data_IF_618907307463
#
_entry.id   IF_618907307463
#
_cell.length_a   1.000
_cell.length_b   1.000
_cell.length_c   1.000
_cell.angle_alpha   90.00
_cell.angle_beta   90.00
_cell.angle_gamma   90.00
#
_symmetry.space_group_name_H-M   'P 1'
#
loop_
_entity.id
_entity.type
_entity.pdbx_description
1 polymer ?
#
# COMPACT_ATOMS: atom_id res chain seq x y z
N UNK A 1 -26.01 -2.75 2.06
CA UNK A 1 -24.51 -2.45 1.81
C UNK A 1 -24.04 -1.45 0.97
N UNK A 2 -22.81 -1.69 -0.22
CA UNK A 2 -23.06 -0.63 -1.25
C UNK A 2 -24.14 0.27 -1.56
N UNK A 3 -25.14 -0.19 -1.62
CA UNK A 3 -26.92 0.55 -2.43
C UNK A 3 -27.13 1.25 -1.49
N UNK A 4 -26.99 0.93 -0.19
CA UNK A 4 -27.50 1.89 1.10
C UNK A 4 -26.07 2.94 2.23
N UNK A 5 -25.33 2.55 1.16
CA UNK A 5 -23.80 2.72 2.28
C UNK A 5 -23.68 2.56 3.68
N UNK A 6 -24.02 1.50 3.53
CA UNK A 6 -23.91 0.58 5.03
C UNK A 6 -22.63 -0.12 5.11
N UNK A 7 -21.09 0.52 5.42
CA UNK A 7 -20.11 0.29 5.32
C UNK A 7 -19.73 0.06 7.23
N UNK A 8 -20.72 -0.21 8.28
CA UNK A 8 -19.96 0.04 9.68
C UNK A 8 -19.62 -1.49 9.78
N UNK A 9 -19.94 -2.77 9.22
CA UNK A 9 -19.22 -3.85 9.52
C UNK A 9 -17.69 -3.81 8.60
N UNK A 10 -17.63 -2.89 7.70
CA UNK A 10 -15.77 -2.77 7.52
C UNK A 10 -14.91 -2.29 8.88
N UNK A 11 -15.58 -1.52 9.40
CA UNK A 11 -15.13 -0.57 10.89
C UNK A 11 -14.73 -1.71 12.00
N UNK A 12 -16.38 -2.46 11.94
CA UNK A 12 -16.16 -3.40 13.22
C UNK A 12 -14.77 -4.41 12.97
N UNK A 13 -14.82 -4.88 11.31
CA UNK A 13 -13.63 -5.94 11.36
C UNK A 13 -12.09 -5.22 11.75
N UNK A 14 -12.02 -3.96 11.30
CA UNK A 14 -10.49 -3.08 11.31
C UNK A 14 -10.59 -3.38 13.01
N UNK A 15 -11.36 -2.89 13.88
CA UNK A 15 -11.54 -2.91 15.35
C UNK A 15 -11.12 -4.29 16.11
N UNK A 16 -11.78 -5.53 15.22
CA UNK A 16 -11.52 -6.91 15.82
C UNK A 16 -10.05 -7.14 15.86
N UNK A 17 -9.00 -6.77 14.62
CA UNK A 17 -7.91 -7.06 14.27
C UNK A 17 -7.15 -6.25 15.74
N UNK A 18 -7.33 -5.23 15.83
CA UNK A 18 -6.82 -4.20 16.92
C UNK A 18 -7.24 -5.05 17.99
N UNK A 19 -8.16 -5.15 18.37
CA UNK A 19 -8.90 -5.54 19.93
C UNK A 19 -7.56 -7.42 20.02
N UNK A 20 -7.67 -7.65 18.96
CA UNK A 20 -6.88 -9.11 19.13
C UNK A 20 -5.21 -8.69 19.12
N UNK A 21 -4.90 -7.76 18.43
CA UNK A 21 -3.47 -7.83 17.87
C UNK A 21 -2.92 -6.78 18.17
N UNK A 22 -3.49 -5.75 18.79
CA UNK A 22 -2.62 -4.55 18.99
C UNK A 22 -2.45 -3.50 17.52
N UNK A 23 -3.16 -3.92 16.68
CA UNK A 23 -2.98 -4.02 15.45
C UNK A 23 -3.85 -4.11 14.17
N UNK A 24 -4.22 -3.26 13.18
CA UNK A 24 -4.66 -3.66 11.69
C UNK A 24 -3.81 -4.93 11.18
N UNK A 25 -4.31 -6.05 11.24
CA UNK A 25 -3.73 -7.13 10.66
C UNK A 25 -3.87 -7.51 8.78
N UNK A 26 -4.61 -6.67 8.48
CA UNK A 26 -4.55 -6.30 7.12
C UNK A 26 -3.47 -5.76 5.79
N UNK A 27 -3.02 -6.58 5.57
CA UNK A 27 -1.41 -5.75 5.01
C UNK A 27 -1.60 -5.30 3.47
N UNK A 28 -2.61 -5.53 3.06
CA UNK A 28 -2.61 -5.75 1.37
C UNK A 28 -4.26 -5.75 1.18
N UNK A 29 -4.46 -5.49 0.12
CA UNK A 29 -5.83 -5.18 -0.19
C UNK A 29 -6.67 -4.35 0.56
N UNK A 30 -5.65 -2.99 1.09
CA UNK A 30 -6.70 -2.10 3.03
C UNK A 30 -7.33 -1.77 2.02
N UNK A 31 -8.95 -1.51 2.68
CA UNK A 31 -9.86 -1.10 2.10
C UNK A 31 -9.80 0.45 2.07
N UNK A 32 -10.53 1.23 1.12
CA UNK A 32 -10.21 2.49 0.48
C UNK A 32 -11.67 3.26 0.44
N UNK A 33 -11.96 4.59 0.99
CA UNK A 33 -12.90 5.20 0.83
C UNK A 33 -12.74 6.04 -0.32
N UNK A 34 -13.23 5.98 -1.15
CA UNK A 34 -13.49 6.87 -2.54
C UNK A 34 -14.36 8.07 -2.72
N UNK A 35 -13.67 9.08 -2.89
CA UNK A 35 -15.06 10.02 -3.19
C UNK A 35 -16.27 10.33 -2.26
N UNK A 36 -15.47 10.14 -0.91
CA UNK A 36 -16.33 10.59 0.31
C UNK A 36 -17.86 9.49 0.41
N UNK A 37 -17.85 8.13 -0.48
CA UNK A 37 -18.97 7.78 -0.71
C UNK A 37 -18.75 6.31 -0.45
N UNK A 38 -18.03 5.45 -2.02
CA UNK A 38 -17.37 4.34 -2.04
C UNK A 38 -16.76 3.50 -0.95
N UNK A 39 -16.66 2.05 -0.80
CA UNK A 39 -15.23 1.51 -0.32
C UNK A 39 -15.37 0.93 -1.14
N UNK A 40 -14.27 0.19 -1.66
CA UNK A 40 -13.33 0.07 -2.60
C UNK A 40 -12.41 -0.90 -2.23
N UNK A 41 -12.00 -2.20 -2.88
CA UNK A 41 -11.29 -2.98 -2.48
C UNK A 41 -9.81 -2.51 -3.67
N UNK A 42 -8.54 -2.02 -3.25
CA UNK A 42 -7.59 -1.32 -3.94
C UNK A 42 -7.09 -1.67 -4.77
N UNK A 43 -7.27 -3.74 -4.64
CA UNK A 43 -6.95 -4.97 -5.50
C UNK A 43 -5.73 -5.26 -4.65
N UNK A 44 -4.93 -6.64 -4.37
CA UNK A 44 -4.10 -6.81 -3.36
C UNK A 44 -2.73 -6.24 -3.63
N UNK A 45 -2.66 -4.55 -4.05
CA UNK A 45 -1.69 -3.79 -3.35
C UNK A 45 -1.20 -3.51 -2.38
N UNK A 46 0.20 -4.18 -1.95
CA UNK A 46 0.41 -3.30 -0.26
C UNK A 46 -0.26 -2.01 0.11
N UNK A 47 -1.02 -1.99 1.46
CA UNK A 47 -1.22 -0.88 2.16
C UNK A 47 -0.33 0.39 1.92
N UNK A 48 1.27 0.20 1.63
CA UNK A 48 2.02 0.83 1.64
C UNK A 48 1.72 1.47 0.08
N UNK A 49 1.23 1.26 -0.76
CA UNK A 49 0.61 1.63 -2.10
C UNK A 49 -0.36 2.90 -1.80
N UNK A 50 -1.78 2.50 -1.07
CA UNK A 50 -2.52 3.30 -0.81
C UNK A 50 -2.90 4.59 -1.27
N UNK A 51 -1.51 5.44 -0.03
CA UNK A 51 -1.46 6.84 -0.21
C UNK A 51 -1.43 7.29 -1.75
N UNK A 52 -0.42 6.53 -2.56
CA UNK A 52 -0.31 7.06 -4.13
C UNK A 52 -1.33 7.29 -4.99
N UNK A 53 -2.29 6.48 -4.49
CA UNK A 53 -3.98 6.66 -5.06
C UNK A 53 -4.68 7.43 -4.61
N UNK A 54 -4.31 8.59 -3.83
CA UNK A 54 -5.15 9.83 -3.45
C UNK A 54 -4.53 11.13 -4.58
N UNK A 55 -5.47 11.77 -4.86
CA UNK A 55 -5.20 13.01 -6.34
C UNK A 55 -4.09 12.26 -6.89
N UNK A 56 -4.51 11.23 -7.04
CA UNK A 56 -3.91 10.76 -8.62
C UNK A 56 -3.65 11.46 -9.64
N UNK A 57 -2.81 11.96 -10.65
CA UNK A 57 -3.32 12.58 -11.92
C UNK A 57 -3.45 11.46 -13.44
N UNK A 58 -2.74 10.40 -12.86
CA UNK A 58 -3.48 9.03 -13.67
C UNK A 58 -4.54 8.82 -13.23
N UNK A 59 -5.75 8.26 -14.90
CA UNK A 59 -6.77 7.33 -14.40
C UNK A 59 -6.34 5.95 -14.07
N UNK A 60 -6.43 5.54 -13.01
CA UNK A 60 -6.95 4.06 -12.77
C UNK A 60 -7.71 3.39 -12.96
N UNK A 61 -7.35 2.66 -13.59
CA UNK A 61 -9.27 1.00 -14.11
C UNK A 61 -8.60 -0.18 -13.01
N UNK A 62 -9.97 -0.67 -12.84
CA UNK A 62 -9.77 -2.13 -11.96
C UNK A 62 -10.71 -2.79 -12.54
N UNK A 63 -10.05 -3.98 -13.21
CA UNK A 63 -11.10 -5.32 -13.74
C UNK A 63 -10.87 -6.77 -12.64
N UNK A 64 -11.96 -6.94 -12.52
CA UNK A 64 -12.13 -8.24 -11.51
C UNK A 64 -12.96 -9.47 -12.89
N UNK A 65 -11.60 -9.99 -13.54
CA UNK A 65 -12.52 -10.85 -14.99
C UNK A 65 -13.41 -12.10 -14.68
N UNK A 66 -12.85 -12.66 -13.38
CA UNK A 66 -13.36 -13.93 -12.88
C UNK A 66 -14.74 -12.99 -12.34
N UNK A 67 -14.83 -12.25 -11.44
CA UNK A 67 -16.03 -11.53 -10.90
C UNK A 67 -16.84 -11.24 -11.62
N UNK A 68 -16.16 -10.84 -12.93
CA UNK A 68 -17.50 -9.46 -13.82
C UNK A 68 -16.93 -8.21 -13.23
N UNK A 69 -16.90 -7.67 -12.65
CA UNK A 69 -16.62 -6.29 -12.33
C UNK A 69 -15.45 -5.64 -12.98
N UNK A 70 -16.15 -4.26 -12.90
CA UNK A 70 -14.95 -3.39 -13.81
C UNK A 70 -15.34 -2.12 -12.81
N UNK A 71 -14.10 -1.30 -12.34
CA UNK A 71 -14.75 0.05 -11.38
C UNK A 71 -13.49 0.83 -11.60
N UNK A 72 -13.33 2.26 -11.74
CA UNK A 72 -12.53 3.25 -11.82
C UNK A 72 -11.93 4.24 -11.00
N UNK A 73 -11.34 4.95 -10.82
CA UNK A 73 -10.58 5.86 -9.93
C UNK A 73 -10.30 7.04 -11.20
N UNK A 74 -11.13 8.33 -11.47
CA UNK A 74 -10.85 9.41 -12.22
C UNK A 74 -9.51 10.18 -11.66
N UNK A 75 -8.84 11.06 -12.71
CA UNK A 75 -7.79 11.73 -12.24
C UNK A 75 -8.51 12.95 -10.67
N UNK A 76 -7.38 13.11 -9.79
CA UNK A 76 -7.52 13.73 -8.76
C UNK A 76 -8.68 13.63 -7.87
N UNK A 77 -8.99 12.19 -7.77
CA UNK A 77 -10.18 11.46 -6.94
C UNK A 77 -9.59 11.80 -5.74
N UNK A 78 -10.59 12.35 -4.59
CA UNK A 78 -9.84 12.17 -3.27
C UNK A 78 -9.83 10.20 -2.67
N UNK A 79 -8.73 9.70 -2.06
CA UNK A 79 -9.25 8.08 -1.72
C UNK A 79 -8.31 8.28 -0.56
N UNK A 80 -9.24 7.93 0.46
CA UNK A 80 -8.47 7.83 2.04
C UNK A 80 -8.32 6.14 2.12
N UNK A 81 -7.39 5.48 3.46
CA UNK A 81 -7.74 4.82 3.62
C UNK A 81 -8.59 4.46 4.60
N UNK A 82 -9.36 3.49 5.13
CA UNK A 82 -10.03 3.33 6.07
C UNK A 82 -9.15 3.56 7.43
N UNK A 83 -9.14 4.05 8.74
CA UNK A 83 -8.80 4.22 9.63
C UNK A 83 -9.90 4.44 10.87
N UNK A 84 -8.73 4.68 12.32
CA UNK A 84 -9.66 5.08 13.42
C UNK A 84 -8.46 6.75 13.58
N UNK A 85 -9.39 7.46 14.84
CA UNK A 85 -8.85 8.06 14.62
C UNK A 85 -7.56 8.39 16.17
N UNK A 86 -7.86 7.00 17.41
CA UNK A 86 -6.73 6.70 17.88
C UNK A 86 -6.13 5.55 17.42
N UNK A 87 -6.39 5.05 16.26
CA UNK A 87 -5.61 3.95 15.10
C UNK A 87 -5.62 4.50 14.08
N UNK A 88 -4.28 5.33 13.27
CA UNK A 88 -4.25 6.12 11.86
C UNK A 88 -3.88 5.12 11.02
N UNK A 89 -3.70 5.30 9.87
CA UNK A 89 -3.36 4.83 8.78
C UNK A 89 -1.46 4.69 8.93
N UNK A 90 -1.12 3.52 8.97
CA UNK A 90 0.51 3.18 8.99
C UNK A 90 0.39 2.13 7.75
N UNK A 91 1.80 2.56 7.21
CA UNK A 91 2.71 1.59 5.95
C UNK A 91 3.68 1.10 6.19
N UNK A 92 3.62 0.01 5.60
CA UNK A 92 5.18 -0.86 6.17
C UNK A 92 6.17 0.00 6.38
N UNK A 93 7.51 -0.77 6.87
CA UNK A 93 8.77 0.03 7.25
C UNK A 93 9.90 -1.10 7.72
N UNK A 94 10.68 -0.84 6.95
CA UNK A 94 12.46 -1.65 6.93
C UNK A 94 13.21 -0.67 8.18
N UNK A 95 13.88 -1.16 8.55
CA UNK A 95 15.13 -0.96 8.84
C UNK A 95 16.20 -1.12 8.21
N UNK A 96 16.32 -1.79 7.49
CA UNK A 96 17.32 -2.03 6.26
C UNK A 96 16.69 -1.36 5.00
N UNK A 97 17.75 -0.79 4.07
CA UNK A 97 17.52 0.28 3.00
C UNK A 97 17.71 -0.99 1.75
N UNK A 98 17.09 -0.70 0.83
CA UNK A 98 17.32 -1.27 -0.39
C UNK A 98 18.88 -1.87 -0.47
N UNK A 99 19.38 -3.01 -0.79
CA UNK A 99 20.62 -3.98 -0.45
C UNK A 99 21.57 -3.39 -2.33
N UNK A 100 20.76 -3.05 -3.18
CA UNK A 100 21.18 -2.81 -4.71
C UNK A 100 21.32 -1.06 -4.82
N UNK A 101 20.49 -0.23 -4.27
CA UNK A 101 20.00 1.30 -4.81
C UNK A 101 20.35 1.80 -3.67
N UNK A 102 19.97 1.41 -2.46
CA UNK A 102 20.38 2.47 -1.12
C UNK A 102 19.22 3.01 -0.81
N UNK A 103 17.85 2.61 -1.28
CA UNK A 103 16.10 3.49 -1.21
C UNK A 103 15.94 2.98 0.14
N UNK A 104 15.34 4.21 0.64
CA UNK A 104 14.88 3.67 2.31
C UNK A 104 13.18 4.38 1.90
N UNK A 105 12.56 4.31 0.64
CA UNK A 105 11.62 4.82 0.23
C UNK A 105 10.64 3.94 -1.19
N UNK A 106 10.67 2.85 -1.01
CA UNK A 106 10.32 1.88 -1.83
C UNK A 106 9.62 0.66 -0.67
N UNK A 107 8.99 -0.20 -1.47
CA UNK A 107 8.51 -1.44 -0.82
C UNK A 107 10.02 -2.03 -1.26
N UNK A 108 10.00 -3.25 0.21
CA UNK A 108 11.03 -3.85 -0.09
C UNK A 108 10.70 -5.75 -0.02
N UNK A 109 11.09 -6.13 -1.03
CA UNK A 109 11.44 -7.60 -1.41
C UNK A 109 12.15 -8.41 0.34
N UNK A 110 11.85 -8.78 0.33
CA UNK A 110 12.72 -10.38 1.50
C UNK A 110 13.49 -10.95 0.46
N UNK A 111 14.78 -11.44 0.06
CA UNK A 111 14.85 -12.36 -0.24
C UNK A 111 16.17 -12.99 0.45
N UNK A 112 15.80 -14.78 0.62
CA UNK A 112 16.68 -15.56 1.56
C UNK A 112 17.69 -16.09 0.55
N UNK A 113 18.86 -15.89 1.41
CA UNK A 113 20.25 -16.26 0.37
C UNK A 113 20.54 -17.38 0.62
N UNK A 114 20.31 -17.95 1.92
CA UNK A 114 21.03 -19.59 2.27
C UNK A 114 20.06 -20.63 2.85
N UNK A 115 20.21 -21.30 3.75
CA UNK A 115 19.81 -21.84 4.50
C UNK A 115 20.23 -21.88 6.59
N UNK A 116 20.94 -20.90 6.61
CA UNK A 116 21.32 -20.57 7.66
C UNK A 116 20.96 -19.14 8.01
N UNK A 117 20.23 -18.66 7.32
CA UNK A 117 18.83 -17.59 7.60
C UNK A 117 19.40 -16.10 7.17
N UNK A 118 20.41 -15.96 6.51
CA UNK A 118 20.56 -14.87 5.48
C UNK A 118 19.84 -14.37 4.86
N UNK A 119 20.04 -13.06 4.75
CA UNK A 119 18.51 -12.50 4.37
C UNK A 119 18.67 -11.12 3.83
N UNK A 120 18.02 -10.67 2.63
CA UNK A 120 18.37 -9.37 1.72
C UNK A 120 17.22 -8.42 1.44
N UNK A 121 17.16 -7.55 1.83
CA UNK A 121 16.17 -6.37 1.07
C UNK A 121 16.59 -5.75 0.24
N UNK A 122 15.49 -6.01 -1.37
CA UNK A 122 15.48 -4.78 -2.08
C UNK A 122 14.11 -4.65 -2.47
N UNK A 123 14.20 -3.44 -3.78
CA UNK A 123 13.04 -2.83 -4.52
C UNK A 123 12.12 -4.01 -4.94
N UNK A 124 10.81 -4.04 -4.66
CA UNK A 124 10.30 -4.90 -5.20
C UNK A 124 9.64 -4.33 -6.57
N UNK A 125 9.90 -2.85 -6.56
CA UNK A 125 10.28 -2.14 -7.82
C UNK A 125 11.02 -2.10 -8.69
N UNK A 126 11.64 -2.67 -9.66
CA UNK A 126 13.03 -2.90 -10.18
C UNK A 126 12.83 -1.76 -11.41
N UNK A 127 12.15 -1.69 -12.04
CA UNK A 127 12.02 -0.38 -12.75
C UNK A 127 12.72 1.00 -12.04
N UNK A 128 12.15 1.57 -10.45
CA UNK A 128 12.45 2.22 -9.84
C UNK A 128 13.71 2.06 -9.32
N UNK A 129 14.40 1.44 -8.92
CA UNK A 129 15.85 0.24 -8.38
C UNK A 129 16.82 0.99 -9.28
N UNK A 130 16.52 0.03 -10.90
CA UNK A 130 17.71 0.48 -11.99
C UNK A 130 17.83 2.12 -12.08
N UNK A 131 16.70 2.93 -11.71
CA UNK A 131 17.06 4.22 -12.24
C UNK A 131 17.92 5.20 -10.64
N UNK A 132 17.46 4.35 -9.68
CA UNK A 132 18.34 4.77 -8.14
C UNK A 132 19.37 4.64 -9.30
N UNK A 133 20.34 3.69 -9.37
CA UNK A 133 21.47 2.70 -9.44
C UNK A 133 21.87 3.69 -10.46
N UNK A 134 21.19 4.12 -11.60
CA UNK A 134 21.44 4.95 -12.63
C UNK A 134 21.46 6.72 -12.51
N UNK A 135 21.13 7.07 -11.67
CA UNK A 135 21.37 8.49 -10.78
C UNK A 135 22.88 8.50 -10.09
N UNK A 136 23.81 9.49 -10.45
CA UNK A 136 25.42 9.56 -9.73
C UNK A 136 24.60 9.94 -8.41
N UNK A 137 25.43 9.42 -7.56
CA UNK A 137 25.11 9.58 -6.22
C UNK A 137 25.85 11.08 -5.52
N UNK A 138 24.43 11.72 -5.24
CA UNK A 138 24.95 13.12 -4.61
C UNK A 138 25.79 12.83 -3.46
N UNK A 139 27.05 12.57 -3.53
CA UNK A 139 27.95 12.53 -2.56
C UNK A 139 27.78 13.94 -1.41
N UNK A 140 27.23 13.69 -0.39
CA UNK A 140 27.20 14.83 0.93
C UNK A 140 28.11 15.98 0.61
N UNK A 141 27.10 16.94 0.12
CA UNK A 141 27.78 18.65 0.77
C UNK A 141 27.52 19.36 1.64
N UNK A 142 28.01 19.31 2.87
CA UNK A 142 27.73 20.22 4.08
C UNK A 142 27.29 19.40 5.45
#
# INVERSE_FOLDING_TARGET
MHALEEYGVMQVKLYEDIARYGHIATTYAYPVKVNDRYVMDPSPIPKFDNPKMHMMPALQLFGAGREKRIYALPPFTKVESLDFDDHPFTVQQWDEPCALCGSRHSYLDEVVLDDQGSRMFVCSDTDYCQQQLAQPSQEAQH
#
